data_IF_168071670481
#
_entry.id   IF_168071670481
#
_cell.length_a   1.000
_cell.length_b   1.000
_cell.length_c   1.000
_cell.angle_alpha   90.00
_cell.angle_beta   90.00
_cell.angle_gamma   90.00
#
_symmetry.space_group_name_H-M   'P 1'
#
loop_
_entity.id
_entity.type
_entity.pdbx_description
1 polymer ?
#
# COMPACT_ATOMS: atom_id res chain seq x y z
N UNK A 1 24.38 -3.15 -6.56
CA UNK A 1 24.38 -1.36 -6.35
C UNK A 1 22.77 -0.40 -7.20
N UNK A 2 22.30 -1.46 -8.30
CA UNK A 2 20.88 -0.34 -8.79
C UNK A 2 19.91 -0.64 -7.46
N UNK A 3 20.31 -1.86 -6.57
CA UNK A 3 18.93 -1.65 -5.32
C UNK A 3 18.69 -0.35 -4.33
N UNK A 4 19.81 -0.04 -4.09
CA UNK A 4 20.49 1.18 -3.11
C UNK A 4 19.90 2.61 -3.70
N UNK A 5 20.49 2.81 -4.97
CA UNK A 5 19.82 3.45 -5.76
C UNK A 5 18.34 3.97 -5.87
N UNK A 6 17.70 2.61 -6.16
CA UNK A 6 16.48 3.21 -6.35
C UNK A 6 15.38 3.07 -4.95
N UNK A 7 16.58 2.44 -3.84
CA UNK A 7 15.48 3.34 -2.56
C UNK A 7 15.72 4.37 -2.11
N UNK A 8 17.45 5.00 -2.90
CA UNK A 8 17.58 6.15 -1.98
C UNK A 8 16.33 7.43 -2.83
N UNK A 9 15.97 7.31 -4.07
CA UNK A 9 14.67 8.12 -4.89
C UNK A 9 13.58 7.59 -4.18
N UNK A 10 13.33 6.21 -3.77
CA UNK A 10 12.16 6.31 -3.46
C UNK A 10 11.96 6.91 -1.46
N UNK A 11 12.42 6.66 -1.19
CA UNK A 11 13.11 7.66 0.12
C UNK A 11 12.99 9.01 0.10
N UNK A 12 13.72 9.34 -0.91
CA UNK A 12 13.69 11.13 -1.78
C UNK A 12 12.10 11.16 -1.75
N UNK A 13 11.49 10.91 -2.46
CA UNK A 13 10.13 10.63 -2.79
C UNK A 13 9.24 11.03 -1.96
N UNK A 14 9.01 9.64 -0.90
CA UNK A 14 8.04 9.45 0.21
C UNK A 14 8.58 10.30 1.48
N UNK A 15 9.72 11.04 1.63
CA UNK A 15 9.95 12.09 2.61
C UNK A 15 9.37 13.82 1.91
N UNK A 16 9.71 13.72 0.25
CA UNK A 16 8.61 15.14 0.15
C UNK A 16 7.24 15.13 0.35
N UNK A 17 6.41 13.99 0.45
CA UNK A 17 5.27 13.89 0.48
C UNK A 17 5.09 13.25 1.90
N UNK A 18 5.45 13.02 2.51
CA UNK A 18 5.07 12.96 4.10
C UNK A 18 6.51 13.48 5.12
N UNK A 19 6.39 15.06 5.63
CA UNK A 19 7.30 15.32 6.36
C UNK A 19 7.92 14.44 7.79
N UNK A 20 6.85 13.46 8.19
CA UNK A 20 7.30 12.65 9.62
C UNK A 20 7.62 11.43 8.67
N UNK A 21 7.88 11.14 7.88
CA UNK A 21 9.19 10.10 7.05
C UNK A 21 9.87 9.19 7.52
N UNK A 22 9.81 8.18 8.04
CA UNK A 22 10.93 7.76 9.05
C UNK A 22 11.94 6.98 7.94
N UNK A 23 11.51 5.80 7.93
CA UNK A 23 12.05 4.86 6.62
C UNK A 23 10.96 3.72 6.50
N UNK A 24 11.99 2.71 5.26
CA UNK A 24 11.11 2.19 4.23
C UNK A 24 11.29 0.89 5.42
N UNK A 25 9.76 -0.15 5.43
CA UNK A 25 9.93 -1.33 6.00
C UNK A 25 9.63 -2.49 5.00
N UNK A 26 8.90 -1.90 4.40
CA UNK A 26 9.17 -3.13 2.89
C UNK A 26 8.38 -2.83 1.35
N UNK A 27 8.64 -3.17 0.52
CA UNK A 27 8.24 -2.43 -0.92
C UNK A 27 7.86 -3.72 -2.10
N UNK A 28 6.76 -3.53 -2.99
CA UNK A 28 6.59 -3.98 -3.86
C UNK A 28 7.07 -3.27 -5.38
N UNK A 29 7.24 -4.09 -6.52
CA UNK A 29 6.84 -2.88 -7.45
C UNK A 29 6.12 -2.47 -8.27
N UNK A 30 5.04 -3.55 -8.20
CA UNK A 30 3.51 -3.41 -8.86
C UNK A 30 2.84 -4.81 -8.36
N UNK A 31 1.73 -3.34 -7.73
CA UNK A 31 0.62 -4.48 -7.12
C UNK A 31 -0.95 -3.55 -8.07
N UNK A 32 -2.32 -4.20 -7.88
CA UNK A 32 -3.03 -3.61 -8.31
C UNK A 32 -4.70 -3.67 -6.74
N UNK A 33 -4.82 -2.61 -6.79
CA UNK A 33 -6.03 -2.51 -5.66
C UNK A 33 -6.89 -2.87 -6.12
N UNK A 34 -7.72 -3.91 -5.57
CA UNK A 34 -9.41 -4.19 -5.53
C UNK A 34 -10.33 -3.95 -4.22
N UNK A 35 -11.48 -3.53 -4.57
CA UNK A 35 -12.02 -3.43 -3.50
C UNK A 35 -13.85 -4.30 -3.44
N UNK A 36 -13.42 -5.19 -2.08
CA UNK A 36 -14.80 -5.37 -2.11
C UNK A 36 -15.78 -4.64 -1.97
N UNK A 37 -17.17 -4.96 -2.69
CA UNK A 37 -18.37 -4.27 -2.57
C UNK A 37 -19.19 -5.01 -1.86
N UNK A 38 -20.00 -4.81 -0.95
CA UNK A 38 -20.81 -5.84 -0.04
C UNK A 38 -22.09 -5.89 -0.68
N UNK A 39 -22.63 -4.48 -1.48
CA UNK A 39 -23.99 -4.51 -2.16
C UNK A 39 -23.84 -5.46 -2.74
N UNK A 40 -23.00 -5.88 -3.76
CA UNK A 40 -22.93 -6.70 -4.74
C UNK A 40 -22.56 -8.27 -4.79
N UNK A 41 -22.08 -8.13 -3.36
CA UNK A 41 -21.21 -9.25 -3.10
C UNK A 41 -19.89 -9.78 -3.62
N UNK A 42 -19.31 -8.93 -4.62
CA UNK A 42 -18.10 -9.25 -5.54
C UNK A 42 -17.01 -8.04 -5.17
N UNK A 43 -16.03 -8.45 -6.18
CA UNK A 43 -14.93 -7.64 -6.16
C UNK A 43 -14.69 -6.41 -7.52
N UNK A 44 -14.18 -5.08 -6.92
CA UNK A 44 -13.87 -4.60 -7.94
C UNK A 44 -13.08 -3.88 -8.44
N UNK A 45 -12.22 -4.33 -9.71
CA UNK A 45 -10.83 -3.38 -9.90
C UNK A 45 -10.89 -1.99 -9.67
N UNK A 46 -9.82 -1.53 -8.80
CA UNK A 46 -9.94 0.31 -8.57
C UNK A 46 -8.90 0.78 -9.49
N UNK A 47 -9.02 2.22 -10.05
CA UNK A 47 -8.05 2.42 -10.89
C UNK A 47 -6.28 2.74 -10.37
N UNK A 48 -6.54 1.78 -9.26
CA UNK A 48 -5.28 2.66 -8.36
C UNK A 48 -4.12 1.10 -8.99
N UNK A 49 -3.10 1.49 -9.72
CA UNK A 49 -2.30 0.49 -10.06
C UNK A 49 -0.77 0.92 -9.77
N UNK A 50 0.12 0.56 -9.29
CA UNK A 50 1.89 0.96 -9.13
C UNK A 50 2.79 0.21 -8.12
N UNK A 51 3.62 1.38 -7.54
CA UNK A 51 4.52 0.76 -6.56
C UNK A 51 3.56 0.71 -5.25
N UNK A 52 3.65 -0.32 -4.44
CA UNK A 52 3.44 -0.69 -3.19
C UNK A 52 4.60 -0.06 -1.58
N UNK A 53 4.26 0.54 -1.21
CA UNK A 53 5.29 1.24 -0.03
C UNK A 53 4.50 0.51 1.73
N UNK A 54 5.45 0.05 2.60
CA UNK A 54 5.03 0.00 4.04
C UNK A 54 5.95 0.94 4.13
N UNK A 55 5.49 2.02 4.90
CA UNK A 55 6.69 3.03 5.94
C UNK A 55 6.01 3.04 6.94
N UNK A 56 7.16 3.90 7.94
CA UNK A 56 6.98 4.09 9.73
C UNK A 56 7.45 5.89 9.65
N UNK A 57 6.43 5.99 10.37
CA UNK A 57 7.03 8.32 10.61
C UNK A 57 7.09 7.78 12.18
N UNK A 58 7.69 9.29 12.51
CA UNK A 58 8.49 9.57 13.69
C UNK A 58 7.02 10.13 14.77
N UNK A 59 5.91 10.25 14.01
CA UNK A 59 4.50 10.54 14.92
C UNK A 59 3.38 9.15 14.72
N UNK A 60 2.01 9.45 15.30
CA UNK A 60 1.26 8.63 15.79
C UNK A 60 0.00 9.14 14.21
N UNK A 61 -0.36 8.58 13.24
CA UNK A 61 -0.02 6.83 13.14
C UNK A 61 1.63 6.44 13.00
N UNK A 62 1.59 5.23 13.40
CA UNK A 62 3.50 4.91 13.46
C UNK A 62 3.27 4.06 12.00
N UNK A 63 2.53 3.82 12.05
CA UNK A 63 2.57 3.06 10.33
C UNK A 63 1.50 2.85 9.04
N UNK A 64 1.84 3.41 8.15
CA UNK A 64 1.64 3.73 6.83
C UNK A 64 1.53 2.63 5.30
N UNK A 65 0.69 2.52 4.70
CA UNK A 65 0.87 1.37 3.67
C UNK A 65 0.29 2.27 2.53
N UNK A 66 0.94 2.65 1.38
CA UNK A 66 0.79 3.42 0.23
C UNK A 66 1.25 2.83 -0.68
N UNK A 67 -0.11 3.06 -1.85
CA UNK A 67 0.27 2.37 -3.08
C UNK A 67 0.15 4.06 -3.81
N UNK A 68 1.43 3.74 -4.47
CA UNK A 68 2.34 5.17 -5.42
C UNK A 68 1.19 4.93 -6.84
N UNK A 69 0.07 5.44 -7.22
CA UNK A 69 -0.52 4.98 -8.28
C UNK A 69 0.63 5.41 -9.66
N UNK A 70 0.32 4.59 -10.83
CA UNK A 70 1.22 4.95 -11.92
C UNK A 70 0.04 5.44 -13.00
N UNK A 71 -0.72 4.83 -12.93
CA UNK A 71 -2.38 5.43 -14.17
C UNK A 71 -2.85 6.96 -13.54
N UNK A 72 -2.66 7.23 -12.62
CA UNK A 72 -3.31 8.54 -12.34
C UNK A 72 -2.62 9.19 -11.15
N UNK A 73 -2.69 10.74 -10.82
CA UNK A 73 -2.12 11.17 -9.51
C UNK A 73 -2.67 10.54 -7.92
N UNK A 74 -4.01 10.14 -8.14
CA UNK A 74 -4.29 9.16 -7.18
C UNK A 74 -3.81 8.20 -6.60
N UNK A 75 -3.08 7.93 -5.56
CA UNK A 75 -2.60 7.57 -4.52
C UNK A 75 -3.38 7.03 -3.63
N UNK A 76 -3.27 5.35 -3.21
CA UNK A 76 -4.00 5.12 -2.34
C UNK A 76 -3.05 4.79 -1.05
N UNK A 77 -3.56 5.37 0.17
CA UNK A 77 -3.02 5.29 1.62
C UNK A 77 -4.11 4.56 2.72
N UNK A 78 -3.44 3.83 3.46
CA UNK A 78 -3.93 3.49 4.43
C UNK A 78 -3.13 3.19 5.59
N UNK A 79 -4.00 3.75 6.71
CA UNK A 79 -3.34 3.70 8.83
C UNK A 79 -3.33 2.57 8.65
N UNK A 80 -1.86 1.91 9.39
CA UNK A 80 -1.81 0.59 10.19
C UNK A 80 -1.69 0.48 11.33
N UNK A 81 -2.79 0.04 11.80
CA UNK A 81 -3.41 0.18 13.53
C UNK A 81 -3.55 -0.75 13.69
N UNK A 82 -3.80 -1.26 14.82
CA UNK A 82 -4.59 -2.71 15.38
C UNK A 82 -5.27 -2.95 15.15
N UNK A 83 -6.05 -2.35 14.59
CA UNK A 83 -7.28 -2.72 14.04
C UNK A 83 -7.48 -2.94 12.46
N UNK A 84 -6.59 -3.13 11.63
CA UNK A 84 -6.53 -3.54 10.67
C UNK A 84 -5.91 -5.23 10.80
N UNK A 85 -6.69 -5.64 9.80
CA UNK A 85 -7.08 -7.15 9.83
C UNK A 85 -6.21 -7.55 9.00
N UNK A 86 -5.52 -8.23 8.67
CA UNK A 86 -4.28 -8.70 7.12
C UNK A 86 -4.73 -10.68 6.94
N UNK A 87 -5.75 -11.09 5.80
CA UNK A 87 -5.63 -12.29 5.66
C UNK A 87 -4.91 -12.50 4.07
N UNK A 88 -3.76 -13.42 3.99
CA UNK A 88 -3.07 -14.11 2.74
C UNK A 88 -4.14 -14.99 2.41
N UNK A 89 -5.04 -14.65 0.94
CA UNK A 89 -5.50 -15.39 0.28
C UNK A 89 -5.59 -15.71 -1.20
N UNK A 90 -4.28 -16.49 -1.75
CA UNK A 90 -3.81 -16.61 -2.74
C UNK A 90 -4.70 -16.34 -4.20
N UNK A 91 -4.28 -14.91 -4.84
CA UNK A 91 -3.00 -14.61 -5.24
C UNK A 91 -2.98 -12.91 -4.95
N UNK A 92 -3.92 -12.92 -3.32
CA UNK A 92 -3.76 -11.31 -2.72
C UNK A 92 -3.59 -11.53 -1.16
N UNK A 93 -3.60 -10.37 -1.07
CA UNK A 93 -3.56 -10.07 0.43
C UNK A 93 -4.94 -9.28 0.67
N UNK A 94 -6.00 -9.49 1.52
CA UNK A 94 -7.12 -9.06 1.92
C UNK A 94 -6.58 -7.84 3.52
N UNK A 95 -6.88 -6.78 3.20
CA UNK A 95 -6.96 -5.99 3.84
C UNK A 95 -8.47 -5.28 4.28
N UNK A 96 -8.51 -5.80 5.57
CA UNK A 96 -10.19 -4.86 6.18
C UNK A 96 -9.24 -3.77 7.24
N UNK A 97 -9.44 -2.19 6.81
CA UNK A 97 -9.40 -1.28 7.95
C UNK A 97 -10.27 -1.15 8.90
N UNK A 98 -9.82 -0.20 9.66
CA UNK A 98 -10.93 0.02 11.09
C UNK A 98 -11.66 0.58 10.71
N UNK A 99 -12.22 0.99 9.36
CA UNK A 99 -13.92 1.54 9.17
C UNK A 99 -14.01 0.42 8.52
N UNK A 100 -14.23 -0.88 8.61
CA UNK A 100 -14.41 -1.86 8.11
C UNK A 100 -14.28 -2.43 6.37
N UNK A 101 -13.90 -1.34 5.69
CA UNK A 101 -13.42 -1.43 4.37
C UNK A 101 -12.90 -2.52 3.73
N UNK A 102 -12.95 -3.64 2.98
CA UNK A 102 -12.11 -4.81 2.62
C UNK A 102 -11.66 -4.42 0.83
N UNK A 103 -9.53 -4.41 1.06
CA UNK A 103 -9.24 -4.02 -0.09
C UNK A 103 -8.72 -5.33 -0.32
N UNK A 104 -8.71 -5.85 -1.75
CA UNK A 104 -7.78 -6.98 -1.83
C UNK A 104 -6.44 -6.47 -2.66
N UNK A 105 -5.48 -6.70 -2.31
CA UNK A 105 -3.98 -6.05 -2.70
C UNK A 105 -3.46 -7.59 -3.79
N UNK A 106 -3.55 -7.52 -4.83
CA UNK A 106 -2.89 -8.13 -5.86
C UNK A 106 -1.32 -7.96 -6.16
N UNK A 107 -0.46 -8.71 -6.09
CA UNK A 107 1.21 -8.59 -6.08
C UNK A 107 1.52 -9.30 -7.83
N UNK A 108 1.82 -8.41 -8.45
CA UNK A 108 2.60 -9.01 -9.37
C UNK A 108 3.78 -9.95 -9.51
N UNK A 109 4.83 -10.03 -8.46
CA UNK A 109 6.15 -10.53 -8.03
C UNK A 109 5.39 -11.09 -6.91
N UNK A 110 5.86 -12.36 -6.91
CA UNK A 110 5.71 -13.37 -5.69
C UNK A 110 6.52 -13.90 -4.88
N UNK A 111 7.40 -13.45 -4.56
CA UNK A 111 8.63 -13.62 -4.01
C UNK A 111 8.93 -13.19 -3.04
#
# INVERSE_FOLDING_TARGET
MAKSESMSMNVSSLKLKDPYFKEILDMAGHVVLYNYNPDIQNWEKTEVEGAFFVYSRTTEPQYYALIMNRLNTTNHIEHIDENVELQRHEPFILLKNSKGTIHGIWFYDRE
#
